data_IF_636149435860
#
_entry.id   IF_636149435860
#
_cell.length_a   1.000
_cell.length_b   1.000
_cell.length_c   1.000
_cell.angle_alpha   90.00
_cell.angle_beta   90.00
_cell.angle_gamma   90.00
#
_symmetry.space_group_name_H-M   'P 1'
#
loop_
_entity.id
_entity.type
_entity.pdbx_description
1 polymer ?
#
# COMPACT_ATOMS: atom_id res chain seq x y z
N UNK A 1 -7.70 -25.44 -14.58
CA UNK A 1 -9.13 -25.49 -14.31
C UNK A 1 -9.66 -25.37 -12.92
N UNK A 2 -10.34 -23.95 -12.84
CA UNK A 2 -10.93 -23.85 -11.46
C UNK A 2 -12.44 -24.50 -11.19
N UNK A 3 -13.22 -25.06 -10.19
CA UNK A 3 -14.22 -25.82 -10.46
C UNK A 3 -15.06 -24.81 -10.81
N UNK A 4 -16.18 -24.92 -11.66
CA UNK A 4 -17.28 -23.77 -12.40
C UNK A 4 -18.37 -23.87 -11.17
N UNK A 5 -18.41 -24.46 -10.26
CA UNK A 5 -19.48 -24.24 -9.12
C UNK A 5 -19.69 -23.23 -8.15
N UNK A 6 -18.45 -23.02 -7.62
CA UNK A 6 -18.20 -22.28 -6.40
C UNK A 6 -18.90 -20.97 -6.81
N UNK A 7 -18.35 -20.80 -8.25
CA UNK A 7 -18.63 -18.95 -8.90
C UNK A 7 -20.23 -19.44 -9.11
N UNK A 8 -20.59 -19.82 -9.37
CA UNK A 8 -21.98 -20.34 -9.84
C UNK A 8 -22.97 -19.81 -8.95
N UNK A 9 -23.04 -20.42 -7.74
CA UNK A 9 -23.53 -20.38 -6.66
C UNK A 9 -23.49 -18.82 -5.67
N UNK A 10 -22.24 -17.82 -5.78
CA UNK A 10 -22.58 -16.76 -5.54
C UNK A 10 -22.59 -15.29 -6.03
N UNK A 11 -22.47 -15.58 -7.94
CA UNK A 11 -23.16 -14.94 -8.50
C UNK A 11 -24.24 -14.99 -9.21
N UNK A 12 -25.47 -15.23 -8.54
CA UNK A 12 -26.72 -15.42 -9.18
C UNK A 12 -26.73 -15.43 -10.91
N UNK A 13 -26.54 -17.24 -11.49
CA UNK A 13 -26.79 -17.06 -12.88
C UNK A 13 -25.30 -16.74 -14.08
N UNK A 14 -24.24 -16.02 -13.78
CA UNK A 14 -23.29 -15.85 -14.79
C UNK A 14 -22.75 -17.03 -15.09
N UNK A 15 -22.76 -17.44 -16.50
CA UNK A 15 -22.13 -18.52 -17.10
C UNK A 15 -20.40 -18.02 -17.30
N UNK A 16 -19.68 -19.13 -16.55
CA UNK A 16 -18.20 -18.35 -16.19
C UNK A 16 -17.69 -18.04 -18.00
N UNK A 17 -17.92 -19.22 -18.94
CA UNK A 17 -17.96 -19.16 -20.52
C UNK A 17 -18.06 -17.48 -21.02
N UNK A 18 -18.35 -16.60 -20.53
CA UNK A 18 -18.55 -15.02 -20.60
C UNK A 18 -16.98 -14.61 -20.22
N UNK A 19 -16.41 -15.11 -19.26
CA UNK A 19 -15.13 -14.82 -18.61
C UNK A 19 -14.01 -14.59 -18.94
N UNK A 20 -13.77 -15.55 -20.16
CA UNK A 20 -12.65 -15.44 -20.61
C UNK A 20 -12.43 -16.08 -22.43
N UNK A 21 -13.17 -15.27 -23.34
CA UNK A 21 -13.05 -16.08 -24.84
C UNK A 21 -13.88 -14.98 -25.13
N UNK A 22 -13.19 -14.14 -25.81
CA UNK A 22 -13.85 -12.96 -27.14
C UNK A 22 -14.78 -12.37 -26.39
N UNK A 23 -13.95 -11.43 -27.24
CA UNK A 23 -14.59 -9.55 -27.77
C UNK A 23 -16.31 -9.39 -27.35
N UNK A 24 -16.70 -9.31 -25.98
CA UNK A 24 -17.80 -8.94 -25.43
C UNK A 24 -18.44 -8.55 -24.54
N UNK A 25 -18.30 -6.87 -24.19
CA UNK A 25 -17.83 -5.87 -23.10
C UNK A 25 -19.10 -6.71 -22.05
N UNK A 26 -18.11 -7.04 -20.74
CA UNK A 26 -19.23 -7.74 -19.30
C UNK A 26 -20.37 -6.29 -19.07
N UNK A 27 -21.54 -6.23 -19.78
CA UNK A 27 -22.55 -5.64 -18.58
C UNK A 27 -22.45 -5.90 -17.49
N UNK A 28 -21.12 -6.05 -16.46
CA UNK A 28 -21.20 -5.07 -15.19
C UNK A 28 -22.43 -3.88 -14.93
N UNK A 29 -23.10 -4.08 -14.14
CA UNK A 29 -23.23 -3.18 -13.73
C UNK A 29 -22.51 -2.11 -13.08
N UNK A 30 -21.96 -1.40 -13.57
CA UNK A 30 -20.89 -1.26 -13.28
C UNK A 30 -21.35 0.72 -12.53
N UNK A 31 -22.41 0.34 -11.85
CA UNK A 31 -23.24 1.45 -10.70
C UNK A 31 -22.79 0.41 -9.52
N UNK A 32 -22.13 -0.90 -9.63
CA UNK A 32 -22.62 -1.77 -8.08
C UNK A 32 -21.03 -2.52 -8.04
N UNK A 33 -20.01 -2.78 -9.09
CA UNK A 33 -18.90 -3.45 -8.94
C UNK A 33 -18.14 -3.06 -9.96
N UNK A 34 -16.90 -2.91 -9.23
CA UNK A 34 -15.17 -2.65 -9.69
C UNK A 34 -14.50 -3.77 -10.16
N UNK A 35 -13.76 -3.62 -11.51
CA UNK A 35 -12.85 -4.59 -11.84
C UNK A 35 -11.43 -4.21 -11.93
N UNK A 36 -10.58 -4.97 -11.77
CA UNK A 36 -9.25 -4.08 -11.63
C UNK A 36 -8.11 -5.12 -11.50
N UNK A 37 -7.21 -5.24 -12.40
CA UNK A 37 -6.33 -6.20 -12.74
C UNK A 37 -4.84 -5.92 -11.18
N UNK A 38 -4.42 -7.09 -10.82
CA UNK A 38 -3.86 -7.45 -9.90
C UNK A 38 -2.56 -7.14 -10.09
N UNK A 39 -1.53 -6.72 -9.51
CA UNK A 39 -0.19 -6.35 -8.89
C UNK A 39 0.25 -8.27 -9.15
N UNK A 40 1.75 -8.14 -9.60
CA UNK A 40 2.51 -9.43 -9.68
C UNK A 40 3.06 -9.66 -8.16
N UNK A 41 2.77 -8.41 -7.71
CA UNK A 41 3.27 -8.99 -5.97
C UNK A 41 2.19 -8.69 -5.10
N UNK A 42 1.31 -8.84 -5.66
CA UNK A 42 -0.20 -9.45 -4.65
C UNK A 42 -0.63 -10.30 -4.54
N UNK A 43 -1.28 -11.16 -3.28
CA UNK A 43 -1.43 -11.96 -2.76
C UNK A 43 -3.04 -12.11 -2.83
N UNK A 44 -3.59 -13.27 -3.48
CA UNK A 44 -5.08 -13.92 -3.47
C UNK A 44 -5.74 -13.54 -1.86
N UNK A 45 -4.91 -14.42 -1.21
CA UNK A 45 -5.44 -14.23 0.54
C UNK A 45 -5.18 -13.03 1.61
N UNK A 46 -4.28 -12.49 0.28
CA UNK A 46 -3.35 -10.72 1.51
C UNK A 46 -5.16 -9.66 0.90
N UNK A 47 -5.23 -10.08 -0.06
CA UNK A 47 -6.66 -9.05 -0.63
C UNK A 47 -7.94 -9.51 0.14
N UNK A 48 -8.17 -10.68 0.22
CA UNK A 48 -9.34 -10.90 0.85
C UNK A 48 -9.40 -10.36 2.38
N UNK A 49 -8.27 -10.26 2.76
CA UNK A 49 -7.87 -10.29 4.31
C UNK A 49 -8.03 -8.81 4.20
N UNK A 50 -7.46 -8.11 3.46
CA UNK A 50 -7.50 -6.28 3.26
C UNK A 50 -8.61 -5.96 3.28
N UNK A 51 -10.10 -6.63 2.46
CA UNK A 51 -11.08 -6.20 2.39
C UNK A 51 -11.96 -6.30 4.18
N UNK A 52 -11.26 -6.01 4.96
CA UNK A 52 -11.98 -5.98 6.38
C UNK A 52 -11.48 -4.41 6.63
N UNK A 53 -10.71 -3.73 6.00
CA UNK A 53 -10.03 -2.33 6.65
C UNK A 53 -10.56 -1.20 4.86
N UNK A 54 -10.68 -2.07 3.70
CA UNK A 54 -10.59 -1.71 2.55
C UNK A 54 -12.08 -0.88 2.71
N UNK A 55 -12.43 0.33 2.19
CA UNK A 55 -14.39 1.04 1.35
C UNK A 55 -15.34 -0.01 0.80
N UNK A 56 -14.55 -0.97 -0.26
CA UNK A 56 -15.13 -1.75 -1.21
C UNK A 56 -14.90 -3.36 -0.22
N UNK A 57 -15.88 -3.76 -0.46
CA UNK A 57 -15.70 -5.57 -0.49
C UNK A 57 -15.07 -5.96 -1.25
N UNK A 58 -13.97 -6.87 -0.98
CA UNK A 58 -13.80 -7.81 -2.26
C UNK A 58 -15.03 -9.18 -1.98
N UNK A 59 -15.39 -8.88 -3.55
CA UNK A 59 -16.56 -9.58 -4.14
C UNK A 59 -15.23 -11.61 -4.16
N UNK A 60 -14.78 -11.32 -4.85
CA UNK A 60 -13.69 -12.24 -5.77
C UNK A 60 -12.82 -11.94 -6.14
N UNK A 61 -11.39 -12.65 -5.80
CA UNK A 61 -10.25 -12.37 -6.24
C UNK A 61 -9.82 -13.55 -6.94
N UNK A 62 -9.49 -13.40 -8.54
CA UNK A 62 -8.75 -14.26 -9.29
C UNK A 62 -7.13 -14.54 -9.13
N UNK A 63 -6.71 -14.87 -10.02
CA UNK A 63 -5.04 -15.10 -10.00
C UNK A 63 -4.68 -13.53 -10.55
N UNK A 64 -5.29 -13.00 -11.38
CA UNK A 64 -4.47 -12.07 -12.02
C UNK A 64 -5.93 -10.75 -11.69
N UNK A 65 -6.49 -10.85 -11.05
CA UNK A 65 -7.98 -9.56 -10.90
C UNK A 65 -8.81 -9.92 -9.98
N UNK A 66 -9.44 -9.01 -9.61
CA UNK A 66 -9.89 -8.34 -8.38
C UNK A 66 -11.36 -7.89 -9.06
N UNK A 67 -12.36 -8.16 -8.13
CA UNK A 67 -13.70 -8.35 -8.17
C UNK A 67 -14.47 -7.16 -7.00
N UNK A 68 -14.35 -6.46 -6.57
CA UNK A 68 -15.09 -5.20 -5.75
C UNK A 68 -16.11 -4.85 -5.91
N UNK A 69 -17.15 -4.77 -4.78
CA UNK A 69 -18.17 -3.29 -5.04
C UNK A 69 -17.80 -2.11 -4.80
N UNK A 70 -18.64 -1.51 -6.10
CA UNK A 70 -18.26 -0.02 -5.76
C UNK A 70 -19.25 0.56 -4.90
N UNK A 71 -18.01 1.71 -4.08
CA UNK A 71 -18.56 2.19 -3.27
C UNK A 71 -18.18 3.93 -4.07
N UNK A 72 -19.38 4.41 -4.23
CA UNK A 72 -19.75 6.03 -4.63
C UNK A 72 -19.02 6.85 -3.05
N UNK A 73 -17.64 7.69 -3.53
CA UNK A 73 -17.61 8.41 -2.44
C UNK A 73 -16.41 9.61 -2.54
N UNK A 74 -16.90 10.69 -1.80
CA UNK A 74 -15.74 11.79 -1.72
C UNK A 74 -14.81 11.56 -1.29
N UNK A 75 -13.40 11.76 -1.75
CA UNK A 75 -12.19 11.80 -1.31
C UNK A 75 -11.80 12.72 -0.08
N UNK A 76 -11.89 11.74 0.97
CA UNK A 76 -11.62 13.11 2.08
C UNK A 76 -10.21 12.64 2.98
N UNK A 77 -9.33 13.19 2.68
CA UNK A 77 -7.75 13.39 3.09
C UNK A 77 -8.13 12.81 4.79
N UNK A 78 -7.61 11.46 5.17
CA UNK A 78 -7.29 11.58 6.87
C UNK A 78 -6.49 12.24 7.53
N UNK A 79 -6.57 12.31 8.59
CA UNK A 79 -5.45 13.27 9.51
C UNK A 79 -4.36 12.05 9.19
N UNK A 80 -2.91 12.24 9.43
CA UNK A 80 -1.39 11.29 9.62
C UNK A 80 -1.96 10.36 10.91
N UNK A 81 -2.45 10.53 12.02
CA UNK A 81 -3.04 9.74 13.08
C UNK A 81 -4.08 8.96 12.68
N UNK A 82 -4.71 9.20 11.85
CA UNK A 82 -5.95 8.31 11.82
C UNK A 82 -5.07 7.17 10.41
N UNK A 83 -4.71 7.79 9.90
CA UNK A 83 -3.93 6.75 8.89
C UNK A 83 -2.86 6.17 9.46
N UNK A 84 -1.80 6.36 10.88
CA UNK A 84 -1.13 5.46 11.65
C UNK A 84 -2.01 4.34 11.86
N UNK A 85 -3.17 4.70 12.68
CA UNK A 85 -4.09 3.81 13.24
C UNK A 85 -4.65 2.52 12.57
N UNK A 86 -5.24 2.99 11.38
CA UNK A 86 -5.31 2.20 10.11
C UNK A 86 -4.43 1.38 9.96
N UNK A 87 -2.98 1.51 9.72
CA UNK A 87 -2.03 1.14 9.25
C UNK A 87 -1.68 0.00 10.56
N UNK A 88 -1.26 0.19 11.37
CA UNK A 88 -1.55 -0.42 12.60
C UNK A 88 -2.52 -1.93 13.07
N UNK A 89 -3.42 -1.50 12.51
CA UNK A 89 -4.50 -2.26 12.63
C UNK A 89 -4.40 -2.80 11.75
N UNK A 90 -4.20 -2.91 10.50
CA UNK A 90 -3.82 -3.99 9.43
C UNK A 90 -2.73 -4.62 9.79
N UNK A 91 -1.55 -3.91 9.81
CA UNK A 91 -0.43 -4.69 10.42
C UNK A 91 -0.34 -5.83 11.32
N UNK A 92 -1.81 -5.90 12.00
CA UNK A 92 -1.92 -6.98 13.12
C UNK A 92 -2.27 -8.33 12.44
N UNK A 93 -2.50 -8.07 11.41
CA UNK A 93 -2.86 -9.18 10.56
C UNK A 93 -1.61 -10.32 9.91
N UNK A 94 -1.55 -11.14 10.24
CA UNK A 94 -0.14 -11.94 9.84
C UNK A 94 -0.35 -13.16 9.03
N UNK A 95 0.25 -13.77 8.36
CA UNK A 95 0.47 -14.89 7.84
C UNK A 95 1.15 -15.90 8.34
N UNK A 96 1.51 -16.91 7.84
CA UNK A 96 2.08 -18.36 8.87
C UNK A 96 3.43 -18.25 8.88
N UNK A 97 4.07 -17.67 8.13
CA UNK A 97 5.28 -16.81 8.18
C UNK A 97 5.78 -15.98 9.21
N UNK A 98 4.53 -15.28 9.55
CA UNK A 98 4.92 -14.14 10.09
C UNK A 98 4.96 -12.88 9.79
N UNK A 99 4.97 -12.46 8.72
CA UNK A 99 4.34 -11.30 7.70
C UNK A 99 3.32 -10.90 7.77
N UNK A 100 3.84 -9.45 7.81
CA UNK A 100 2.12 -9.23 7.92
C UNK A 100 1.49 -8.30 6.80
N UNK A 101 -0.12 -8.29 6.90
CA UNK A 101 -0.55 -7.85 5.74
C UNK A 101 0.17 -6.05 5.72
N UNK A 102 0.43 -6.12 4.28
CA UNK A 102 0.53 -4.61 4.23
C UNK A 102 -0.38 -4.59 2.77
N UNK A 103 -0.72 -3.13 2.38
CA UNK A 103 -0.99 -2.70 1.73
C UNK A 103 -0.21 -2.38 -0.46
N UNK A 104 0.69 -2.07 0.22
CA UNK A 104 2.46 -2.69 -0.36
C UNK A 104 1.82 -0.96 -1.37
N UNK A 105 1.26 0.22 -1.19
CA UNK A 105 1.23 1.52 -2.16
C UNK A 105 0.20 2.66 -0.79
N UNK A 106 0.58 2.20 0.31
CA UNK A 106 -0.38 2.90 1.57
C UNK A 106 0.26 4.52 1.55
N UNK A 107 -0.57 5.38 0.86
CA UNK A 107 -0.85 6.85 1.29
C UNK A 107 -1.78 7.22 1.00
N UNK A 108 -2.19 9.04 1.34
CA UNK A 108 -3.22 9.52 1.60
C UNK A 108 -4.02 9.61 -0.27
N UNK A 109 -3.28 8.80 -0.86
CA UNK A 109 -3.64 8.55 -2.37
C UNK A 109 -5.02 7.68 -2.26
N UNK A 110 -4.65 6.72 -1.54
CA UNK A 110 -5.26 5.47 -1.59
C UNK A 110 -6.45 5.25 -0.27
N UNK A 111 -6.40 6.10 0.63
CA UNK A 111 -7.42 6.33 1.78
C UNK A 111 -7.99 7.47 2.34
N UNK A 112 -9.18 6.88 2.56
CA UNK A 112 -10.04 7.96 2.73
C UNK A 112 -10.97 7.86 4.01
N UNK A 113 -11.87 9.23 4.47
CA UNK A 113 -12.80 8.88 5.38
C UNK A 113 -13.80 8.87 4.76
N UNK A 114 -14.50 7.74 5.25
CA UNK A 114 -15.93 7.45 4.67
C UNK A 114 -16.87 7.14 6.27
N UNK A 115 -18.47 7.68 6.41
CA UNK A 115 -18.99 7.30 7.84
C UNK A 115 -18.15 7.49 8.97
N UNK A 116 -17.34 8.51 9.24
CA UNK A 116 -16.66 8.96 10.16
C UNK A 116 -15.82 7.53 10.27
N UNK A 117 -14.75 7.17 9.73
CA UNK A 117 -14.11 5.65 9.87
C UNK A 117 -13.35 5.88 8.09
N UNK A 118 -11.90 5.65 8.49
CA UNK A 118 -11.25 5.30 7.78
C UNK A 118 -11.04 3.93 7.35
N UNK A 119 -10.62 4.58 5.74
CA UNK A 119 -10.80 2.71 5.39
C UNK A 119 -9.51 3.18 3.95
N UNK A 120 -8.67 2.10 3.73
CA UNK A 120 -7.81 2.28 2.76
C UNK A 120 -8.87 1.48 1.17
N UNK A 121 -8.48 1.75 0.09
CA UNK A 121 -9.69 1.89 -1.56
C UNK A 121 -7.93 1.48 -2.46
N UNK A 122 -8.25 0.82 -3.40
CA UNK A 122 -7.12 0.20 -4.39
C UNK A 122 -6.18 -0.95 -3.94
N UNK A 123 -6.80 -1.61 -4.13
CA UNK A 123 -6.32 -3.00 -2.98
C UNK A 123 -5.24 -3.92 -3.64
N UNK A 124 -4.91 -3.11 -5.57
CA UNK A 124 -4.10 -3.95 -6.59
C UNK A 124 -2.62 -4.51 -5.90
N UNK A 125 -2.17 -4.22 -5.08
CA UNK A 125 -0.67 -3.64 -4.43
C UNK A 125 -0.73 -4.75 -2.84
N UNK A 126 -2.13 -5.37 -2.82
CA UNK A 126 -1.86 -5.73 -1.15
C UNK A 126 -1.04 -7.25 -1.49
N UNK A 127 -0.31 -7.49 0.00
CA UNK A 127 0.64 -8.53 0.12
C UNK A 127 0.93 -8.67 1.45
N UNK A 128 1.74 -10.23 1.72
CA UNK A 128 2.34 -10.66 2.31
C UNK A 128 3.57 -9.76 2.93
N UNK A 129 4.34 -9.23 3.60
CA UNK A 129 5.41 -8.66 3.54
C UNK A 129 6.09 -8.25 4.86
N UNK A 130 7.04 -7.62 5.38
CA UNK A 130 7.49 -6.66 6.32
C UNK A 130 6.45 -5.30 5.93
N UNK A 131 6.35 -5.03 7.53
CA UNK A 131 5.71 -3.57 7.90
C UNK A 131 6.34 -2.11 7.68
N UNK A 132 7.59 -2.23 6.97
CA UNK A 132 8.78 -1.48 6.21
C UNK A 132 8.00 -0.84 4.74
N UNK A 133 7.77 -2.24 4.18
CA UNK A 133 6.74 -1.68 2.58
C UNK A 133 6.20 -0.28 3.29
N UNK A 134 4.98 -0.61 4.04
CA UNK A 134 4.01 0.90 3.85
C UNK A 134 4.25 1.79 5.11
N UNK A 135 5.15 1.67 6.19
CA UNK A 135 6.02 2.55 7.03
C UNK A 135 6.74 3.56 6.61
N UNK A 136 7.72 2.69 5.25
CA UNK A 136 8.38 3.91 4.44
C UNK A 136 8.10 4.54 3.49
N UNK A 137 6.66 4.37 2.74
CA UNK A 137 5.86 5.50 1.89
C UNK A 137 4.95 6.12 2.78
N UNK A 138 4.57 5.88 3.80
CA UNK A 138 4.36 7.15 4.89
C UNK A 138 5.16 8.15 5.39
N UNK A 139 6.40 7.42 5.78
CA UNK A 139 7.42 8.47 6.19
C UNK A 139 8.15 9.20 4.89
N UNK A 140 8.00 8.80 3.91
CA UNK A 140 8.62 9.27 2.27
C UNK A 140 7.31 10.65 2.20
N UNK A 141 6.33 10.03 2.01
CA UNK A 141 5.00 10.22 1.17
C UNK A 141 3.93 11.66 2.49
N UNK A 142 4.08 11.33 3.40
CA UNK A 142 3.34 12.00 4.58
C UNK A 142 3.74 13.10 5.42
N UNK A 143 5.18 12.56 6.03
CA UNK A 143 5.79 13.23 6.87
C UNK A 143 6.36 14.36 6.39
N UNK A 144 6.32 15.53 6.86
CA UNK A 144 7.40 16.84 6.30
C UNK A 144 8.38 17.10 7.77
N UNK A 145 8.34 16.87 8.50
CA UNK A 145 9.25 17.43 9.42
C UNK A 145 9.36 16.35 10.67
N UNK A 146 10.00 16.95 11.42
CA UNK A 146 10.56 15.47 12.73
C UNK A 146 9.62 15.12 13.78
N UNK A 147 8.61 16.13 13.73
CA UNK A 147 7.16 16.09 14.78
C UNK A 147 6.46 15.24 13.98
N UNK A 148 6.25 14.93 12.30
CA UNK A 148 5.45 14.07 11.83
C UNK A 148 5.64 12.66 12.32
N UNK A 149 7.48 12.60 12.27
CA UNK A 149 8.23 11.35 12.40
C UNK A 149 7.38 10.88 14.06
N UNK A 150 7.95 11.44 14.81
CA UNK A 150 7.46 11.45 16.35
C UNK A 150 6.17 11.14 16.39
N UNK A 151 5.47 11.72 15.91
CA UNK A 151 3.80 11.16 15.93
C UNK A 151 3.87 9.76 15.43
N UNK A 152 4.50 9.38 13.96
CA UNK A 152 4.19 7.71 13.22
C UNK A 152 4.48 7.12 14.44
N UNK A 153 5.91 7.27 15.18
CA UNK A 153 6.68 6.61 16.06
C UNK A 153 5.89 6.27 17.37
N UNK A 154 5.40 7.30 17.89
CA UNK A 154 4.82 7.36 19.58
C UNK A 154 2.97 6.33 18.86
N UNK A 155 2.61 6.79 17.74
CA UNK A 155 1.21 5.79 17.50
C UNK A 155 1.73 4.63 17.38
N UNK A 156 2.63 4.48 16.31
CA UNK A 156 2.86 3.26 16.27
C UNK A 156 3.33 2.27 16.67
N UNK A 157 4.63 2.48 17.39
CA UNK A 157 5.11 2.02 17.74
C UNK A 157 5.40 2.00 19.55
N UNK A 158 4.49 3.16 19.83
CA UNK A 158 4.56 3.45 21.49
C UNK A 158 6.13 4.09 21.85
N UNK A 159 7.01 4.09 21.00
CA UNK A 159 8.06 4.87 21.76
C UNK A 159 8.57 5.78 20.02
N UNK A 160 9.65 6.20 21.33
CA UNK A 160 10.41 6.70 20.26
C UNK A 160 11.58 6.42 19.92
N UNK A 161 11.87 6.11 18.50
CA UNK A 161 13.53 5.37 18.14
C UNK A 161 14.34 6.74 18.26
N UNK A 162 15.69 6.09 19.05
CA UNK A 162 16.86 7.05 18.24
C UNK A 162 16.89 7.29 17.46
N UNK A 163 17.81 8.37 17.19
CA UNK A 163 17.93 8.84 15.83
C UNK A 163 19.03 7.58 14.97
N UNK A 164 19.68 7.42 15.62
CA UNK A 164 20.69 5.75 15.12
C UNK A 164 19.73 5.06 14.82
N UNK A 165 18.65 4.33 15.36
CA UNK A 165 18.08 2.96 15.45
C UNK A 165 16.97 3.69 14.06
N UNK A 166 16.29 4.64 13.97
CA UNK A 166 16.01 5.76 12.65
C UNK A 166 16.61 5.16 11.43
N UNK A 167 18.21 5.69 11.51
CA UNK A 167 18.57 6.42 10.47
C UNK A 167 19.10 5.04 9.88
N UNK A 168 19.23 4.27 10.83
CA UNK A 168 19.45 2.52 10.37
C UNK A 168 18.43 1.86 9.76
N UNK A 169 17.25 1.97 10.19
CA UNK A 169 15.91 1.64 9.33
C UNK A 169 15.53 2.21 8.26
N UNK A 170 15.99 3.89 7.81
CA UNK A 170 15.47 4.52 6.34
C UNK A 170 16.73 3.35 5.62
N UNK A 171 17.92 3.55 5.87
CA UNK A 171 18.77 3.40 5.36
C UNK A 171 18.43 1.80 4.62
N UNK A 172 18.23 1.04 5.72
CA UNK A 172 17.52 -0.61 4.98
C UNK A 172 16.61 -0.28 4.11
N UNK A 173 15.44 0.30 4.26
CA UNK A 173 14.66 0.23 3.82
C UNK A 173 14.85 1.22 2.19
N UNK A 174 15.95 1.88 1.97
CA UNK A 174 16.82 2.37 0.78
C UNK A 174 17.04 1.38 -0.42
N UNK A 175 17.82 0.38 0.66
CA UNK A 175 18.49 -1.12 -0.11
C UNK A 175 17.53 -1.72 -0.08
N UNK A 176 16.51 -2.49 0.12
CA UNK A 176 15.42 -2.53 -0.36
C UNK A 176 14.14 -2.06 -1.66
N UNK A 177 13.90 -1.14 -1.60
CA UNK A 177 13.37 -0.10 -2.67
C UNK A 177 14.56 -0.24 -3.44
N UNK A 178 16.14 -0.18 -3.99
CA UNK A 178 17.04 -0.35 -4.90
C UNK A 178 16.66 -1.96 -5.29
N UNK A 179 16.65 -2.56 -4.44
CA UNK A 179 17.00 -3.93 -4.85
C UNK A 179 15.71 -4.23 -5.38
N UNK A 180 14.48 -3.77 -5.10
CA UNK A 180 13.34 -4.20 -5.79
C UNK A 180 12.97 -3.30 -7.03
N UNK A 181 13.38 -2.20 -7.43
CA UNK A 181 13.47 -1.36 -8.46
C UNK A 181 13.97 -2.33 -9.26
N UNK A 182 15.00 -2.17 -9.13
CA UNK A 182 16.10 -3.23 -10.33
C UNK A 182 15.37 -4.29 -10.77
N UNK A 183 15.11 -5.24 -9.54
CA UNK A 183 15.14 -6.70 -10.41
C UNK A 183 13.16 -6.22 -10.93
N UNK A 184 12.80 -5.07 -10.96
CA UNK A 184 11.70 -4.71 -11.37
C UNK A 184 11.84 -4.09 -13.17
N UNK A 185 13.25 -3.64 -13.41
CA UNK A 185 13.31 -2.58 -14.64
C UNK A 185 12.85 -1.63 -14.23
N UNK A 186 12.55 -0.58 -13.07
CA UNK A 186 11.60 0.52 -12.49
C UNK A 186 12.73 1.80 -12.85
N UNK A 187 12.41 2.62 -13.69
CA UNK A 187 12.93 3.84 -13.91
C UNK A 187 13.46 4.16 -12.45
N UNK A 188 14.59 5.06 -12.25
CA UNK A 188 15.33 5.57 -11.35
C UNK A 188 15.59 4.77 -9.96
N UNK A 189 16.09 3.64 -10.61
CA UNK A 189 16.24 2.53 -10.06
C UNK A 189 18.06 3.17 -8.35
N UNK A 190 17.94 3.71 -9.03
CA UNK A 190 19.35 4.35 -7.89
C UNK A 190 19.08 5.31 -7.17
N UNK A 191 17.70 6.24 -7.00
CA UNK A 191 17.49 7.05 -6.20
C UNK A 191 17.30 6.75 -4.87
N UNK A 192 16.59 5.42 -4.85
CA UNK A 192 17.11 4.75 -3.06
C UNK A 192 18.36 5.02 -2.61
N UNK A 193 19.54 4.68 -3.03
CA UNK A 193 21.15 4.29 -2.74
C UNK A 193 21.51 5.74 -2.86
N UNK A 194 20.80 7.05 -3.85
CA UNK A 194 21.05 8.83 -3.33
C UNK A 194 20.77 8.79 -2.00
N UNK A 195 19.33 8.71 -1.66
CA UNK A 195 18.88 8.89 -0.10
C UNK A 195 19.46 8.01 1.08
N UNK A 196 20.03 6.80 0.88
CA UNK A 196 20.40 6.44 1.50
C UNK A 196 21.98 6.94 1.90
N UNK A 197 22.29 7.52 0.46
CA UNK A 197 24.21 8.51 0.88
C UNK A 197 24.13 9.87 1.38
N UNK A 198 22.63 10.41 1.38
CA UNK A 198 22.16 11.82 2.27
C UNK A 198 22.63 11.48 3.53
N UNK A 199 20.89 10.36 4.01
CA UNK A 199 20.97 9.89 4.99
C UNK A 199 22.71 9.52 6.00
N UNK A 200 23.69 9.38 5.21
CA UNK A 200 24.63 8.68 6.08
C UNK A 200 25.61 10.13 6.07
N UNK A 201 25.57 10.81 5.28
CA UNK A 201 25.94 12.35 5.55
C UNK A 201 25.00 13.44 6.29
N UNK A 202 23.73 13.06 7.01
CA UNK A 202 23.39 13.77 7.64
C UNK A 202 23.31 14.47 8.94
N UNK A 203 23.58 15.04 9.36
CA UNK A 203 23.96 15.13 11.16
C UNK A 203 22.74 14.47 12.12
N UNK A 204 23.24 14.09 13.12
CA UNK A 204 22.41 13.30 13.82
C UNK A 204 21.02 13.77 14.86
N UNK A 205 20.58 14.62 13.75
CA UNK A 205 18.90 15.08 14.58
C UNK A 205 17.93 14.45 13.59
N UNK A 206 16.80 14.70 14.20
CA UNK A 206 15.55 13.80 13.33
C UNK A 206 15.26 14.70 12.25
N UNK A 207 15.11 15.84 11.83
CA UNK A 207 14.83 16.75 10.56
C UNK A 207 16.01 16.59 9.87
N UNK A 208 17.03 16.66 10.22
CA UNK A 208 18.04 16.46 9.17
C UNK A 208 18.18 14.81 8.58
N UNK A 209 17.69 14.03 9.21
CA UNK A 209 17.60 12.83 8.59
C UNK A 209 16.52 12.60 7.58
N UNK A 210 15.13 13.50 7.94
CA UNK A 210 14.03 13.37 7.39
C UNK A 210 14.20 13.79 5.87
N UNK A 211 14.97 15.09 5.98
CA UNK A 211 14.79 16.28 4.93
C UNK A 211 15.84 15.37 4.04
N UNK A 212 17.32 14.70 4.38
CA UNK A 212 18.03 13.81 3.70
C UNK A 212 17.60 12.66 3.43
N UNK A 213 16.59 11.95 3.84
CA UNK A 213 15.25 10.90 3.03
C UNK A 213 14.30 11.19 2.13
N UNK A 214 14.24 12.57 2.39
CA UNK A 214 13.06 13.26 1.12
C UNK A 214 13.89 13.63 0.22
N UNK A 215 14.91 14.50 0.43
CA UNK A 215 15.49 15.56 -0.90
C UNK A 215 16.21 14.46 -1.77
N UNK A 216 15.42 14.65 -3.00
CA UNK A 216 15.84 14.21 -4.12
C UNK A 216 15.82 16.40 -5.22
N UNK A 217 17.30 16.84 -5.60
CA UNK A 217 17.39 17.65 -6.06
C UNK A 217 17.40 16.28 -7.67
N UNK A 218 16.11 16.33 -8.48
CA UNK A 218 16.11 16.23 -9.62
C UNK A 218 15.87 17.96 -10.97
N UNK A 219 16.62 17.67 -11.70
CA UNK A 219 16.76 19.28 -12.79
C UNK A 219 15.04 18.78 -13.57
N UNK A 220 14.28 18.13 -13.61
CA UNK A 220 12.98 17.92 -13.64
C UNK A 220 11.80 17.46 -13.08
N UNK A 221 11.19 18.78 -12.41
CA UNK A 221 10.14 18.58 -10.88
C UNK A 221 8.84 17.98 -11.77
N UNK A 222 8.55 17.73 -13.49
CA UNK A 222 7.44 17.64 -14.09
C UNK A 222 6.34 16.11 -13.78
N UNK A 223 7.40 15.15 -12.77
CA UNK A 223 6.56 13.86 -12.84
C UNK A 223 6.92 13.05 -11.43
N UNK A 224 5.98 13.51 -10.61
CA UNK A 224 5.66 13.08 -9.36
C UNK A 224 4.11 13.52 -9.42
#
# INVERSE_FOLDING_TARGET
MIPNQEIKEKIGEYTLDSVLGSKSILKVDTNKYVFYNRSQYSSADAIKKMSKFSLGKNILVGTDWILEEYVSFDNHKPSLYNMILLLKEIHKEKNLLGQSLVHGDFSSLNITIYNNLTYVYDNEHVHWDNIYVDLGRVLLRECNNGKDIFDVFNIYFQNIPSTKILREGLMVFCDWQHIIRKEKNRPYVDIPLLRKKKILDSRDDLDSIINAFKLIDYPNKSFL
#
